data_IF_634412181536
#
_entry.id   IF_634412181536
#
_cell.length_a   1.000
_cell.length_b   1.000
_cell.length_c   1.000
_cell.angle_alpha   90.00
_cell.angle_beta   90.00
_cell.angle_gamma   90.00
#
_symmetry.space_group_name_H-M   'P 1'
#
loop_
_entity.id
_entity.type
_entity.pdbx_description
1 polymer ?
#
# COMPACT_ATOMS: atom_id res chain seq x y z
N UNK A 1 -0.68 -0.52 21.31
CA UNK A 1 -1.94 -0.15 20.50
C UNK A 1 -1.43 -0.85 18.94
N UNK A 2 -2.13 -1.10 18.06
CA UNK A 2 -1.89 -1.76 17.19
C UNK A 2 -2.08 -0.40 16.11
N UNK A 3 -0.77 -0.09 15.21
CA UNK A 3 -0.40 0.79 14.92
C UNK A 3 -0.89 0.47 13.69
N UNK A 4 -1.85 1.77 12.91
CA UNK A 4 -2.58 1.93 11.56
C UNK A 4 -1.33 1.72 10.54
N UNK A 5 -1.34 0.98 9.80
CA UNK A 5 -0.44 1.09 8.11
C UNK A 5 -0.78 1.29 7.43
N UNK A 6 -0.18 2.38 6.02
CA UNK A 6 -0.46 2.87 4.80
C UNK A 6 -0.27 1.80 3.86
N UNK A 7 -0.99 1.90 3.10
CA UNK A 7 -0.60 1.09 1.67
C UNK A 7 0.90 1.97 1.29
N UNK A 8 1.37 3.22 1.04
CA UNK A 8 2.42 3.76 0.90
C UNK A 8 3.38 2.95 2.19
N UNK A 9 3.34 3.12 2.99
CA UNK A 9 4.52 2.34 4.24
C UNK A 9 4.50 1.37 4.08
N UNK A 10 3.85 0.09 3.18
CA UNK A 10 3.99 -1.21 2.57
C UNK A 10 5.98 -1.23 1.95
N UNK A 11 5.53 -0.06 1.22
CA UNK A 11 6.05 -0.28 -0.38
C UNK A 11 7.72 0.57 0.55
N UNK A 12 7.55 1.83 1.12
CA UNK A 12 8.45 2.31 2.04
C UNK A 12 9.55 1.66 2.72
N UNK A 13 8.68 1.09 3.76
CA UNK A 13 9.41 0.06 4.85
C UNK A 13 10.06 -0.56 3.90
N UNK A 14 9.87 -1.33 2.65
CA UNK A 14 11.05 -2.36 2.01
C UNK A 14 11.65 -1.64 1.57
N UNK A 15 11.69 -0.20 1.01
CA UNK A 15 12.70 0.21 0.65
C UNK A 15 13.80 0.72 1.34
N UNK A 16 13.48 1.13 2.71
CA UNK A 16 14.59 1.36 3.76
C UNK A 16 13.69 1.75 4.92
N UNK A 17 13.37 0.80 6.36
CA UNK A 17 12.56 1.01 7.39
C UNK A 17 13.22 2.82 7.90
N UNK A 18 14.25 3.04 8.03
CA UNK A 18 14.86 3.91 8.61
C UNK A 18 14.64 5.18 7.54
N UNK A 19 14.57 5.09 6.56
CA UNK A 19 14.10 6.42 5.51
C UNK A 19 12.68 6.51 5.99
N UNK A 20 11.80 5.39 6.44
CA UNK A 20 10.28 5.29 6.51
C UNK A 20 10.32 6.40 8.14
N UNK A 21 11.28 5.92 9.06
CA UNK A 21 10.94 6.41 10.10
C UNK A 21 11.09 8.22 10.47
N UNK A 22 12.24 8.57 9.65
CA UNK A 22 12.54 9.91 9.41
C UNK A 22 11.58 10.42 8.58
N UNK A 23 10.76 9.72 7.52
CA UNK A 23 9.94 10.42 7.38
C UNK A 23 8.01 10.32 7.48
N UNK A 24 8.51 9.71 8.42
CA UNK A 24 7.13 10.02 9.72
C UNK A 24 7.23 11.21 10.24
N UNK A 25 9.25 11.54 10.80
CA UNK A 25 8.62 12.68 12.02
C UNK A 25 8.91 13.96 10.87
N UNK A 26 9.07 14.35 9.63
CA UNK A 26 8.79 15.43 9.18
C UNK A 26 7.66 15.77 8.04
N UNK A 27 6.67 14.55 7.76
CA UNK A 27 5.40 14.60 7.51
C UNK A 27 4.71 15.01 8.78
N UNK A 28 3.47 15.69 8.33
CA UNK A 28 2.61 16.17 9.24
C UNK A 28 1.47 15.37 8.64
N UNK A 29 0.99 14.24 9.40
CA UNK A 29 0.13 13.43 9.38
C UNK A 29 -1.19 14.00 9.22
N UNK A 30 -1.58 13.61 7.98
CA UNK A 30 -3.18 14.22 7.34
C UNK A 30 -4.42 13.08 8.40
N UNK A 31 -4.26 13.60 9.73
CA UNK A 31 -5.26 12.95 10.75
C UNK A 31 -6.87 12.74 10.44
N UNK A 32 -7.18 13.60 9.09
CA UNK A 32 -8.44 13.31 8.18
C UNK A 32 -8.87 11.99 8.18
N UNK A 33 -7.78 11.37 7.10
CA UNK A 33 -7.96 10.19 6.47
C UNK A 33 -8.48 8.97 8.01
N UNK A 34 -7.33 9.01 8.82
CA UNK A 34 -7.61 8.28 9.87
C UNK A 34 -9.27 8.41 10.76
N UNK A 35 -9.33 9.56 10.96
CA UNK A 35 -11.27 9.63 11.91
C UNK A 35 -12.06 9.17 10.52
N UNK A 36 -11.82 9.56 9.27
CA UNK A 36 -12.67 9.37 8.27
C UNK A 36 -12.86 7.97 8.29
N UNK A 37 -12.14 6.87 8.49
CA UNK A 37 -12.45 5.64 7.43
C UNK A 37 -13.21 4.73 9.00
N UNK A 38 -12.47 5.28 10.19
CA UNK A 38 -13.16 4.82 11.29
C UNK A 38 -13.98 5.30 11.76
N UNK A 39 -14.50 6.28 11.87
CA UNK A 39 -16.25 7.49 11.33
C UNK A 39 -17.28 6.33 10.24
N UNK A 40 -16.62 6.00 9.30
CA UNK A 40 -17.56 5.85 8.27
C UNK A 40 -17.32 4.32 7.83
N UNK A 41 -16.64 3.20 8.64
CA UNK A 41 -16.73 1.78 8.90
C UNK A 41 -17.93 1.59 9.37
N UNK A 42 -18.69 2.03 10.31
CA UNK A 42 -20.29 1.45 10.46
C UNK A 42 -21.45 1.93 9.64
N UNK A 43 -20.84 2.75 8.61
CA UNK A 43 -21.75 3.33 7.61
C UNK A 43 -21.72 3.02 5.98
N UNK A 44 -20.02 2.25 5.96
CA UNK A 44 -20.19 1.79 4.30
C UNK A 44 -20.59 0.52 4.27
N UNK A 45 -20.15 -0.14 5.53
CA UNK A 45 -20.83 -1.85 5.49
C UNK A 45 -22.24 -1.61 5.25
N UNK A 46 -23.03 -1.00 5.38
CA UNK A 46 -24.26 -0.71 4.75
C UNK A 46 -24.73 0.43 4.03
N UNK A 47 -24.16 1.08 3.42
CA UNK A 47 -24.29 2.16 2.71
C UNK A 47 -23.18 2.39 1.00
N UNK A 48 -22.23 1.37 0.90
CA UNK A 48 -21.81 1.12 -0.10
C UNK A 48 -22.78 1.23 -1.46
N UNK A 49 -23.72 0.46 -0.69
CA UNK A 49 -24.92 0.15 -2.23
C UNK A 49 -25.75 1.31 -2.55
N UNK A 50 -25.65 2.59 -1.40
CA UNK A 50 -26.79 3.80 -1.84
C UNK A 50 -26.01 4.76 -2.51
N UNK A 51 -24.64 5.40 -1.92
CA UNK A 51 -24.31 6.56 -2.42
C UNK A 51 -23.31 7.07 -3.71
N UNK A 52 -23.74 7.08 -4.77
CA UNK A 52 -23.33 7.58 -5.59
C UNK A 52 -22.08 8.68 -5.48
N UNK A 53 -20.76 8.57 -5.32
CA UNK A 53 -19.78 9.24 -6.10
C UNK A 53 -19.43 8.67 -7.19
N UNK A 54 -19.55 8.55 -7.73
CA UNK A 54 -18.93 7.50 -9.13
C UNK A 54 -17.99 8.71 -10.09
N UNK A 55 -17.00 8.40 -10.05
CA UNK A 55 -16.45 8.79 -11.80
C UNK A 55 -17.42 8.72 -12.88
N UNK A 56 -17.55 9.86 -14.29
CA UNK A 56 -18.46 9.26 -14.93
C UNK A 56 -18.70 7.91 -15.73
N UNK A 57 -18.22 7.12 -15.49
CA UNK A 57 -18.72 5.52 -15.29
C UNK A 57 -19.34 5.00 -13.85
N UNK A 58 -20.34 4.37 -13.84
CA UNK A 58 -21.04 4.12 -12.32
C UNK A 58 -20.28 2.40 -11.93
N UNK A 59 -19.15 1.96 -12.59
CA UNK A 59 -18.74 1.08 -12.61
C UNK A 59 -17.12 0.63 -12.20
N UNK A 60 -16.44 2.01 -12.08
CA UNK A 60 -14.92 2.28 -11.75
C UNK A 60 -15.19 2.89 -10.35
N UNK A 61 -14.17 2.76 -9.30
CA UNK A 61 -14.10 3.06 -7.91
C UNK A 61 -12.44 3.58 -8.65
N UNK A 62 -12.10 4.95 -8.34
CA UNK A 62 -11.11 5.51 -7.99
C UNK A 62 -10.71 6.59 -6.75
N UNK A 63 -9.39 6.56 -6.65
CA UNK A 63 -9.13 7.81 -5.04
C UNK A 63 -10.16 7.15 -3.83
N UNK A 64 -11.15 6.11 -4.00
CA UNK A 64 -11.87 5.92 -2.83
C UNK A 64 -10.42 5.58 -1.71
N UNK A 65 -11.00 5.67 -0.49
CA UNK A 65 -10.34 5.54 1.04
C UNK A 65 -10.26 4.29 1.21
N UNK A 66 -9.98 3.10 1.65
CA UNK A 66 -9.69 1.95 1.71
C UNK A 66 -8.93 1.85 3.27
N UNK A 67 -10.20 0.94 4.06
CA UNK A 67 -9.67 0.45 5.35
C UNK A 67 -9.67 -1.69 4.93
N UNK A 68 -8.83 -1.94 6.06
CA UNK A 68 -8.59 -3.46 5.85
C UNK A 68 -8.36 -3.78 7.43
N UNK A 69 -9.32 -3.83 7.99
CA UNK A 69 -9.78 -4.58 9.70
C UNK A 69 -8.56 -5.62 9.75
N UNK A 70 -8.55 -6.72 8.83
CA UNK A 70 -7.25 -7.98 9.32
C UNK A 70 -6.31 -7.72 9.40
N UNK A 71 -5.54 -6.60 8.69
CA UNK A 71 -4.40 -6.39 8.65
C UNK A 71 -3.86 -4.55 9.44
N UNK A 72 -5.03 -3.86 9.68
CA UNK A 72 -4.79 -2.74 10.33
C UNK A 72 -4.15 -1.77 9.08
N UNK A 73 -4.74 -1.79 7.82
CA UNK A 73 -4.33 -1.29 6.89
C UNK A 73 -5.31 -0.03 6.25
N UNK A 74 -4.80 0.59 5.94
CA UNK A 74 -5.12 2.02 5.06
C UNK A 74 -4.74 2.73 4.39
N UNK A 75 -5.39 3.40 3.01
CA UNK A 75 -4.91 3.83 2.22
C UNK A 75 -5.87 4.09 1.02
N UNK A 76 -5.41 4.57 -0.35
CA UNK A 76 -6.36 5.10 -1.30
C UNK A 76 -6.32 4.16 -2.56
N UNK A 77 -7.42 3.55 -2.77
CA UNK A 77 -7.52 3.04 -4.18
C UNK A 77 -7.12 3.73 -5.62
N UNK A 78 -6.31 3.18 -6.17
CA UNK A 78 -5.74 4.03 -7.57
C UNK A 78 -6.72 3.53 -8.18
N UNK A 79 -7.25 2.29 -9.25
CA UNK A 79 -8.36 2.18 -9.89
C UNK A 79 -9.00 0.78 -9.43
N UNK A 80 -10.26 0.75 -9.37
CA UNK A 80 -10.63 -0.88 -9.72
C UNK A 80 -12.34 -0.70 -10.46
N UNK A 81 -11.90 -1.92 -11.17
CA UNK A 81 -13.30 -2.35 -12.39
C UNK A 81 -14.04 -2.73 -11.61
N UNK A 82 -15.32 -2.61 -11.63
CA UNK A 82 -16.04 -3.06 -10.73
C UNK A 82 -16.95 -4.79 -11.19
N UNK A 83 -17.37 -4.43 -12.35
CA UNK A 83 -17.77 -5.23 -13.67
C UNK A 83 -16.81 -6.84 -13.94
N UNK A 84 -15.39 -6.28 -14.20
CA UNK A 84 -14.21 -7.02 -14.63
C UNK A 84 -13.78 -7.98 -13.19
N UNK A 85 -14.04 -7.28 -11.85
CA UNK A 85 -13.24 -7.31 -10.76
C UNK A 85 -12.31 -7.44 -10.62
N UNK A 86 -11.36 -6.19 -11.67
CA UNK A 86 -10.33 -5.90 -11.77
C UNK A 86 -9.16 -4.81 -11.13
N UNK A 87 -8.52 -4.81 -10.48
CA UNK A 87 -7.87 -3.91 -9.48
C UNK A 87 -6.25 -3.58 -10.73
N UNK A 88 -6.51 -2.12 -10.73
CA UNK A 88 -5.29 -1.67 -11.38
C UNK A 88 -4.30 -0.41 -10.11
N UNK A 89 -3.38 -0.55 -9.92
CA UNK A 89 -2.00 0.26 -9.12
C UNK A 89 -1.33 0.90 -10.01
N UNK A 90 -1.53 2.32 -9.97
CA UNK A 90 -0.83 2.80 -11.26
C UNK A 90 0.68 3.49 -10.84
N UNK A 91 1.75 3.46 -11.58
CA UNK A 91 3.01 3.86 -11.45
C UNK A 91 2.85 4.95 -12.40
N UNK A 92 4.42 5.58 -12.23
CA UNK A 92 4.46 6.60 -13.03
C UNK A 92 5.13 6.15 -13.87
N UNK A 93 6.20 5.13 -13.84
CA UNK A 93 7.52 4.30 -14.60
C UNK A 93 7.77 3.26 -14.05
N UNK A 94 7.51 1.64 -14.37
CA UNK A 94 8.19 0.71 -13.59
C UNK A 94 9.27 -0.03 -14.38
N UNK A 95 10.03 -0.16 -13.89
CA UNK A 95 11.40 -0.94 -14.39
C UNK A 95 11.28 -2.30 -14.53
N UNK A 96 10.58 -2.97 -12.83
CA UNK A 96 10.46 -4.03 -12.76
C UNK A 96 9.93 -3.81 -11.88
N UNK A 97 8.65 -5.15 -11.55
CA UNK A 97 7.94 -5.48 -10.60
C UNK A 97 8.61 -5.13 -9.27
N UNK A 98 8.67 -4.58 -7.71
CA UNK A 98 9.35 -4.98 -6.76
C UNK A 98 7.76 -5.62 -6.03
N UNK A 99 9.01 -5.84 -4.67
CA UNK A 99 7.59 -6.87 -3.70
C UNK A 99 6.53 -5.53 -3.04
N UNK A 100 7.29 -4.33 -2.91
CA UNK A 100 6.35 -3.10 -2.57
C UNK A 100 5.21 -2.38 -3.23
N UNK A 101 5.29 -2.85 -4.59
CA UNK A 101 3.86 -2.75 -5.51
C UNK A 101 3.30 -3.94 -5.15
N UNK A 102 3.84 -5.00 -5.27
CA UNK A 102 2.93 -6.04 -4.74
C UNK A 102 2.03 -5.99 -3.59
N UNK A 103 2.54 -5.98 -2.44
CA UNK A 103 2.48 -5.47 -1.04
C UNK A 103 0.97 -4.54 -1.31
N UNK A 104 0.93 -3.31 -1.61
CA UNK A 104 0.14 -2.26 -2.04
C UNK A 104 -0.83 -2.81 -2.46
N UNK A 105 -0.38 -3.77 -3.67
CA UNK A 105 -1.91 -4.26 -4.21
C UNK A 105 -2.38 -5.41 -3.59
N UNK A 106 -1.76 -5.78 -2.76
CA UNK A 106 -2.30 -6.91 -1.38
C UNK A 106 -3.07 -6.23 -1.13
N UNK A 107 -2.73 -5.30 -0.26
CA UNK A 107 -3.16 -4.01 0.87
C UNK A 107 -4.64 -3.90 0.34
N UNK A 108 -5.18 -3.23 -1.43
CA UNK A 108 -6.01 -3.14 -1.29
C UNK A 108 -6.95 -4.12 -1.71
N UNK A 109 -6.27 -5.15 -2.45
CA UNK A 109 -7.25 -6.39 -2.72
C UNK A 109 -7.85 -7.15 -1.56
N UNK A 110 -7.16 -7.00 -0.20
CA UNK A 110 -8.00 -7.16 1.04
C UNK A 110 -9.21 -6.05 1.74
N UNK A 111 -8.77 -5.22 1.70
CA UNK A 111 -10.01 -3.96 1.71
C UNK A 111 -10.64 -4.03 0.77
N UNK A 112 -10.60 -4.40 -0.28
CA UNK A 112 -11.71 -4.75 -1.53
C UNK A 112 -12.93 -5.75 -1.20
N UNK A 113 -12.10 -6.87 -0.78
CA UNK A 113 -12.50 -8.10 -0.37
C UNK A 113 -13.38 -8.26 1.12
N UNK A 114 -13.20 -6.81 2.02
CA UNK A 114 -13.63 -6.83 2.84
C UNK A 114 -15.44 -6.02 2.79
N UNK A 115 -14.99 -5.14 1.82
CA UNK A 115 -15.88 -4.03 1.13
C UNK A 115 -17.11 -5.30 0.54
N UNK A 116 -16.76 -6.57 0.25
CA UNK A 116 -17.75 -7.30 -0.43
C UNK A 116 -17.55 -7.27 -1.99
N UNK A 117 -16.18 -6.88 -1.79
CA UNK A 117 -16.41 -6.72 -3.76
C UNK A 117 -15.63 -7.72 -4.15
N UNK A 118 -15.76 -8.59 -5.31
CA UNK A 118 -14.87 -9.64 -6.26
C UNK A 118 -14.13 -9.14 -6.96
N UNK A 119 -12.77 -9.65 -6.68
CA UNK A 119 -11.66 -8.95 -7.35
C UNK A 119 -10.81 -10.66 -8.14
N UNK A 120 -11.11 -10.65 -9.89
CA UNK A 120 -10.63 -11.28 -10.27
C UNK A 120 -9.54 -11.55 -10.96
N UNK A 121 -8.74 -10.15 -11.16
CA UNK A 121 -7.23 -9.88 -11.19
C UNK A 121 -6.56 -8.69 -11.04
N UNK A 122 -5.24 -8.74 -10.80
CA UNK A 122 -4.59 -7.57 -10.18
C UNK A 122 -3.51 -7.21 -11.20
N UNK A 123 -3.41 -5.90 -11.50
CA UNK A 123 -2.67 -5.18 -12.43
C UNK A 123 -1.91 -4.34 -11.81
N UNK A 124 -0.74 -4.09 -12.55
CA UNK A 124 0.34 -2.47 -11.84
C UNK A 124 0.31 -2.25 -13.43
N UNK A 125 -0.03 -0.41 -13.20
CA UNK A 125 -0.07 0.23 -15.17
C UNK A 125 0.81 0.92 -14.64
N UNK A 126 2.22 1.09 -15.56
CA UNK A 126 2.96 1.72 -15.95
C UNK A 126 2.68 2.90 -16.99
N UNK A 127 2.26 3.87 -16.84
CA UNK A 127 2.17 5.36 -17.50
C UNK A 127 2.73 5.67 -18.58
N UNK A 128 4.51 5.83 -17.69
CA UNK A 128 5.27 6.22 -19.05
C UNK A 128 5.58 5.36 -20.30
N UNK A 129 5.48 4.19 -20.14
CA UNK A 129 6.00 3.22 -21.17
C UNK A 129 4.39 2.81 -21.74
N UNK A 130 3.32 2.72 -20.86
CA UNK A 130 1.73 1.99 -21.17
C UNK A 130 2.14 0.10 -20.80
N UNK A 131 2.49 0.41 -19.93
CA UNK A 131 2.61 -1.37 -19.65
C UNK A 131 1.83 -1.77 -18.95
N UNK A 132 1.60 -2.99 -18.87
CA UNK A 132 0.40 -3.61 -17.75
C UNK A 132 1.02 -4.82 -17.14
N UNK A 133 1.40 -5.08 -15.94
CA UNK A 133 2.35 -6.54 -15.10
C UNK A 133 1.49 -6.78 -14.57
N UNK A 134 1.19 -7.72 -14.72
CA UNK A 134 -0.19 -9.21 -14.08
C UNK A 134 0.54 -9.80 -12.87
N UNK A 135 -0.07 -9.55 -11.73
CA UNK A 135 0.17 -9.63 -10.09
C UNK A 135 -0.61 -10.90 -10.18
N UNK A 136 0.01 -11.85 -9.56
CA UNK A 136 -0.70 -13.03 -9.33
C UNK A 136 -1.64 -12.60 -8.03
N UNK A 137 -3.13 -13.19 -7.88
CA UNK A 137 -3.76 -13.13 -6.53
C UNK A 137 -2.88 -13.39 -5.54
N UNK A 138 -2.93 -13.42 -4.16
CA UNK A 138 -2.71 -13.81 -2.96
C UNK A 138 -2.85 -15.23 -3.04
N UNK A 139 -3.99 -16.12 -3.35
CA UNK A 139 -3.83 -17.25 -3.21
C UNK A 139 -3.39 -18.46 -4.41
N UNK A 140 -2.87 -17.47 -5.19
CA UNK A 140 -1.73 -17.75 -6.24
C UNK A 140 -0.28 -18.02 -6.10
N UNK A 141 -0.22 -17.23 -5.06
CA UNK A 141 1.15 -17.30 -4.60
C UNK A 141 1.65 -16.66 -3.03
N UNK A 142 1.58 -17.86 -2.53
CA UNK A 142 1.83 -18.10 -1.31
C UNK A 142 2.86 -17.96 -0.76
N UNK A 143 3.84 -17.86 -1.44
CA UNK A 143 5.64 -17.34 -0.94
C UNK A 143 5.32 -16.05 -0.97
N UNK A 144 4.34 -15.20 -2.00
CA UNK A 144 4.53 -13.37 -1.63
C UNK A 144 3.41 -13.60 -1.15
N UNK A 145 2.81 -13.95 -0.43
CA UNK A 145 1.61 -13.73 0.59
C UNK A 145 2.31 -13.95 1.94
N UNK A 146 2.38 -14.70 2.17
CA UNK A 146 3.60 -15.21 3.68
C UNK A 146 4.40 -13.90 3.70
N UNK A 147 5.32 -13.48 2.92
CA UNK A 147 6.24 -12.53 2.45
C UNK A 147 5.23 -10.95 3.17
N UNK A 148 4.12 -10.59 2.39
CA UNK A 148 3.31 -9.77 2.80
C UNK A 148 2.84 -9.16 4.57
N UNK A 149 2.18 -10.50 5.02
CA UNK A 149 2.09 -10.53 6.35
C UNK A 149 3.58 -10.50 7.37
N UNK A 150 4.75 -10.99 6.46
CA UNK A 150 5.81 -11.24 7.42
C UNK A 150 6.30 -9.21 7.53
N UNK A 151 6.10 -8.98 6.51
CA UNK A 151 6.18 -7.28 6.49
C UNK A 151 5.42 -6.49 7.28
N UNK A 152 4.05 -6.75 7.38
CA UNK A 152 3.43 -6.07 8.19
C UNK A 152 3.74 -6.00 9.95
N UNK A 153 4.04 -7.65 10.01
CA UNK A 153 4.28 -8.15 11.31
C UNK A 153 5.94 -7.40 11.38
N UNK A 154 6.85 -7.09 10.86
CA UNK A 154 8.16 -6.04 11.06
C UNK A 154 7.74 -4.98 10.93
N UNK A 155 6.97 -4.45 10.27
CA UNK A 155 6.60 -2.62 10.74
C UNK A 155 5.85 -2.94 11.81
N UNK A 156 5.28 -3.62 12.58
CA UNK A 156 4.48 -3.49 13.74
C UNK A 156 5.61 -3.61 14.71
N UNK A 157 6.70 -4.14 14.44
CA UNK A 157 7.97 -4.41 15.57
C UNK A 157 9.19 -3.97 15.44
N UNK A 158 9.21 -3.04 14.64
CA UNK A 158 10.62 -2.27 13.84
C UNK A 158 11.12 -1.23 14.92
N UNK A 159 12.31 -1.94 15.74
CA UNK A 159 13.06 -1.12 16.16
C UNK A 159 14.27 -0.64 15.46
N UNK A 160 14.39 1.13 15.75
CA UNK A 160 15.03 1.89 14.66
C UNK A 160 16.51 1.94 15.60
N UNK A 161 16.43 1.79 16.84
CA UNK A 161 17.86 1.61 17.75
C UNK A 161 18.75 0.35 16.70
N UNK A 162 18.24 -0.32 16.72
CA UNK A 162 19.16 -1.56 16.01
C UNK A 162 19.25 -1.89 14.61
N UNK A 163 18.36 -1.14 14.10
CA UNK A 163 18.74 -1.08 12.64
C UNK A 163 19.73 -0.54 11.70
N UNK A 164 20.14 -1.31 10.80
CA UNK A 164 21.71 -1.04 9.98
C UNK A 164 21.20 -1.72 8.54
N UNK A 165 21.12 -0.83 7.51
CA UNK A 165 21.07 -0.87 6.22
C UNK A 165 21.70 -1.24 5.42
N UNK A 166 21.64 -3.02 5.07
CA UNK A 166 22.99 -3.90 4.40
C UNK A 166 22.47 -3.08 2.87
N UNK A 167 21.37 -2.38 2.09
CA UNK A 167 21.62 -2.32 0.99
C UNK A 167 22.27 -1.12 0.32
N UNK A 168 23.56 -0.94 0.09
CA UNK A 168 24.35 0.72 0.00
C UNK A 168 23.49 1.05 -1.17
N UNK A 169 23.18 0.42 -2.11
CA UNK A 169 22.35 0.88 -3.30
C UNK A 169 21.24 1.68 -3.26
N UNK A 170 20.40 1.39 -1.72
CA UNK A 170 19.37 1.90 -1.50
C UNK A 170 19.63 3.18 -0.45
N UNK A 171 20.84 3.33 0.19
CA UNK A 171 21.25 4.45 0.84
C UNK A 171 21.53 5.58 -0.10
N UNK A 172 22.21 5.20 -1.31
CA UNK A 172 22.57 6.20 -2.17
C UNK A 172 21.52 6.92 -3.35
N UNK A 173 20.44 6.29 -3.28
CA UNK A 173 19.25 7.12 -3.18
C UNK A 173 18.17 7.39 -2.43
N UNK A 174 18.50 7.26 -1.14
CA UNK A 174 17.50 7.43 -0.47
C UNK A 174 17.92 9.10 0.07
N UNK A 175 16.77 9.77 0.10
CA UNK A 175 16.71 11.31 0.48
C UNK A 175 17.49 11.75 2.34
N UNK A 176 17.08 10.47 2.62
CA UNK A 176 17.39 10.66 4.47
C UNK A 176 19.39 10.05 4.65
N UNK A 177 19.84 9.29 3.62
CA UNK A 177 20.51 9.13 3.96
C UNK A 177 21.92 9.74 4.66
N UNK A 178 21.73 11.63 4.70
CA UNK A 178 22.52 11.90 5.35
C UNK A 178 22.26 12.06 7.33
N UNK A 179 20.96 11.86 7.23
CA UNK A 179 20.39 11.43 8.67
C UNK A 179 21.11 10.28 9.26
N UNK A 180 21.26 8.90 8.37
CA UNK A 180 22.07 7.91 8.50
C UNK A 180 23.22 7.98 8.32
N UNK A 181 24.34 9.43 8.80
CA UNK A 181 25.46 9.26 8.46
C UNK A 181 26.09 9.33 7.13
N UNK A 182 25.77 9.05 6.57
CA UNK A 182 26.26 9.14 5.13
C UNK A 182 26.38 7.66 4.16
N UNK A 183 27.21 7.48 3.42
CA UNK A 183 27.98 6.13 2.75
C UNK A 183 28.69 5.96 3.14
N UNK A 184 29.68 6.26 4.33
CA UNK A 184 30.64 6.07 4.75
C UNK A 184 30.77 5.50 6.30
N UNK A 185 29.42 5.10 7.11
CA UNK A 185 29.24 4.36 8.16
C UNK A 185 29.19 2.82 7.37
N UNK A 186 30.42 2.26 7.66
CA UNK A 186 30.26 0.57 7.68
C UNK A 186 30.15 0.07 9.27
#
# INVERSE_FOLDING_TARGET
MEQLITFAELNDFIFCPMSLYFHSYYIDFDDSIYKSTFQTNGSYAHSAVDENRYSSRKNVLQGTSLYCEKYNLVGKLDTFYIDEGKLVERKKKVKQIFDGYVFQTYAQYFSLLEMGFKINSIEVYSIDDHKHYKIKLPYEDKEMFEKFESVINEINNFDYLNFNQTNIQKCKNCIYNPLCGGIDVK
#
